data_IF_719923003082
#
_entry.id   IF_719923003082
#
_cell.length_a   1.000
_cell.length_b   1.000
_cell.length_c   1.000
_cell.angle_alpha   90.00
_cell.angle_beta   90.00
_cell.angle_gamma   90.00
#
_symmetry.space_group_name_H-M   'P 1'
#
loop_
_entity.id
_entity.type
_entity.pdbx_description
1 polymer ?
#
# COMPACT_ATOMS: atom_id res chain seq x y z
N UNK A 1 1.87 22.19 9.81
CA UNK A 1 1.39 21.41 8.71
C UNK A 1 2.83 20.43 8.79
N UNK A 2 4.16 21.04 8.19
CA UNK A 2 5.56 20.44 7.86
C UNK A 2 6.03 19.52 8.71
N UNK A 3 5.66 20.20 10.59
CA UNK A 3 5.51 19.30 11.54
C UNK A 3 4.98 18.01 11.77
N UNK A 4 3.57 17.84 11.25
CA UNK A 4 2.68 16.35 11.20
C UNK A 4 3.65 15.66 9.73
N UNK A 5 3.48 16.28 9.19
CA UNK A 5 4.21 15.55 8.09
C UNK A 5 5.89 14.94 8.30
N UNK A 6 6.84 15.55 9.17
CA UNK A 6 7.86 15.43 9.49
C UNK A 6 7.81 14.05 10.43
N UNK A 7 6.21 14.42 11.34
CA UNK A 7 6.25 12.88 12.63
C UNK A 7 5.78 11.75 11.96
N UNK A 8 4.66 11.81 10.73
CA UNK A 8 4.18 10.33 10.08
C UNK A 8 6.05 10.32 9.30
N UNK A 9 6.22 10.53 8.27
CA UNK A 9 7.35 10.25 7.99
C UNK A 9 8.38 9.35 9.07
N UNK A 10 8.64 10.12 9.84
CA UNK A 10 9.55 9.70 11.50
C UNK A 10 8.83 8.61 11.85
N UNK A 11 7.62 7.78 11.73
CA UNK A 11 7.26 6.97 12.17
C UNK A 11 6.32 5.75 11.23
N UNK A 12 7.35 5.97 10.02
CA UNK A 12 7.44 5.27 9.06
C UNK A 12 5.94 5.07 7.59
N UNK A 13 5.12 6.24 8.62
CA UNK A 13 3.86 6.43 7.13
C UNK A 13 4.33 7.35 6.05
N UNK A 14 4.38 7.33 4.75
CA UNK A 14 5.54 7.84 4.05
C UNK A 14 4.84 8.48 3.35
N UNK A 15 5.01 10.11 3.24
CA UNK A 15 4.42 11.10 2.47
C UNK A 15 4.89 11.64 1.32
N UNK A 16 6.21 11.06 0.72
CA UNK A 16 7.16 11.68 0.44
C UNK A 16 7.97 13.13 0.82
N UNK A 17 8.09 14.41 0.42
CA UNK A 17 8.95 15.15 0.44
C UNK A 17 8.25 16.27 1.65
N UNK A 18 8.26 16.45 2.62
CA UNK A 18 7.65 17.57 3.74
C UNK A 18 7.53 19.18 3.02
N UNK A 19 6.37 19.22 2.31
CA UNK A 19 6.02 20.40 1.47
C UNK A 19 5.28 21.33 2.43
N UNK A 20 4.77 21.47 3.45
CA UNK A 20 3.98 21.92 4.43
C UNK A 20 2.45 22.10 3.78
N UNK A 21 1.76 21.27 2.92
CA UNK A 21 0.48 21.22 2.66
C UNK A 21 -0.16 20.05 2.95
N UNK A 22 -1.56 20.05 3.27
CA UNK A 22 -2.31 18.56 3.76
C UNK A 22 -2.91 18.45 2.01
N UNK A 23 -1.84 17.78 0.90
CA UNK A 23 -2.25 17.34 -0.22
C UNK A 23 -2.31 15.75 0.08
N UNK A 24 -2.65 15.57 -1.18
CA UNK A 24 -2.85 14.23 -1.35
C UNK A 24 -2.53 12.94 -0.54
N UNK A 25 -0.92 13.47 -0.79
CA UNK A 25 0.13 12.32 -0.34
C UNK A 25 -0.04 12.88 1.56
N UNK A 26 -0.61 13.64 2.04
CA UNK A 26 -0.34 13.69 3.51
C UNK A 26 -1.71 13.04 4.00
N UNK A 27 -2.91 13.02 3.08
CA UNK A 27 -4.32 12.13 3.45
C UNK A 27 -3.95 10.66 3.25
N UNK A 28 -2.94 10.67 2.39
CA UNK A 28 -2.60 8.93 2.39
C UNK A 28 -2.00 8.57 3.44
N UNK A 29 -1.18 9.17 3.94
CA UNK A 29 -0.49 9.24 4.92
C UNK A 29 -0.90 8.59 6.28
N UNK A 30 -1.69 9.65 6.29
CA UNK A 30 -2.78 10.16 7.64
C UNK A 30 -3.38 8.39 7.67
N UNK A 31 -4.60 8.12 6.51
CA UNK A 31 -5.54 7.40 6.24
C UNK A 31 -4.39 6.06 6.93
N UNK A 32 -3.12 5.60 6.42
CA UNK A 32 -2.03 4.50 6.72
C UNK A 32 -2.10 4.27 7.89
N UNK A 33 -2.02 5.51 9.33
CA UNK A 33 -1.93 5.43 9.85
C UNK A 33 -3.38 5.04 10.73
N UNK A 34 -4.99 5.51 10.56
CA UNK A 34 -5.37 5.68 10.56
C UNK A 34 -5.83 4.02 10.66
N UNK A 35 -5.79 3.43 9.53
CA UNK A 35 -6.17 1.59 9.54
C UNK A 35 -4.69 1.12 10.01
N UNK A 36 -3.53 2.25 10.51
CA UNK A 36 -3.01 0.73 11.30
C UNK A 36 -3.48 0.82 13.03
N UNK A 37 -3.63 2.29 13.16
CA UNK A 37 -4.57 2.23 14.42
C UNK A 37 -5.46 1.64 14.59
N UNK A 38 -6.23 1.14 13.40
CA UNK A 38 -7.64 0.81 13.39
C UNK A 38 -8.55 1.99 13.83
N UNK A 39 -8.69 3.22 13.67
CA UNK A 39 -9.46 4.29 13.52
C UNK A 39 -10.26 4.43 12.53
N UNK A 40 -11.19 5.42 13.01
CA UNK A 40 -11.61 6.20 11.42
C UNK A 40 -11.13 6.68 10.30
N UNK A 41 -11.44 5.74 8.85
CA UNK A 41 -10.13 5.60 8.09
C UNK A 41 -10.87 7.09 7.10
N UNK A 42 -11.24 8.32 7.79
CA UNK A 42 -11.11 9.58 7.11
C UNK A 42 -10.10 10.44 6.26
N UNK A 43 -9.13 9.93 6.59
CA UNK A 43 -8.10 11.07 5.84
C UNK A 43 -7.45 12.16 6.50
N UNK A 44 -8.51 12.73 7.95
CA UNK A 44 -8.02 13.77 8.94
C UNK A 44 -7.22 13.42 9.98
N UNK A 45 -5.97 14.48 10.27
CA UNK A 45 -5.23 14.25 11.31
C UNK A 45 -6.08 15.25 12.29
N UNK A 46 -7.15 14.67 13.22
CA UNK A 46 -8.13 14.58 14.42
C UNK A 46 -7.18 14.05 15.18
N UNK A 47 -7.58 14.62 17.22
CA UNK A 47 -7.32 14.43 17.81
C UNK A 47 -6.45 12.78 18.08
N UNK A 48 -7.93 12.16 17.24
CA UNK A 48 -7.04 10.53 18.05
C UNK A 48 -6.14 9.83 16.82
N UNK A 49 -6.25 10.76 16.04
CA UNK A 49 -4.63 10.23 14.90
C UNK A 49 -3.46 11.19 15.70
N UNK A 50 -3.61 12.21 16.07
CA UNK A 50 -2.39 12.89 16.45
C UNK A 50 -2.02 12.10 17.46
N UNK A 51 -2.54 11.38 18.21
CA UNK A 51 -2.57 10.43 19.51
C UNK A 51 -1.90 9.43 19.75
N UNK A 52 -2.37 8.33 18.09
CA UNK A 52 -2.16 7.01 17.65
C UNK A 52 -0.53 7.69 17.18
N UNK A 53 -0.64 8.93 16.60
CA UNK A 53 0.98 9.67 16.01
C UNK A 53 1.89 9.23 16.76
N UNK A 54 1.59 10.14 17.94
CA UNK A 54 2.86 10.17 19.62
C UNK A 54 3.20 8.98 19.81
N UNK A 55 2.15 8.18 20.28
CA UNK A 55 2.38 6.98 20.49
C UNK A 55 3.44 6.34 19.55
N UNK A 56 3.58 6.62 18.36
CA UNK A 56 4.22 5.77 17.49
C UNK A 56 3.73 4.10 16.94
N UNK A 57 2.02 4.34 17.08
CA UNK A 57 1.32 3.43 16.72
C UNK A 57 1.73 2.92 15.48
N UNK A 58 2.64 1.48 15.18
CA UNK A 58 2.48 0.35 13.65
C UNK A 58 1.83 -0.79 13.45
N UNK A 59 1.27 -1.06 12.19
CA UNK A 59 0.67 -2.27 12.12
C UNK A 59 1.57 -2.76 12.69
N UNK A 60 0.56 -3.93 12.94
CA UNK A 60 1.49 -5.32 13.78
C UNK A 60 2.11 -6.50 12.77
N UNK A 61 3.19 -6.31 12.87
CA UNK A 61 4.15 -7.18 12.15
C UNK A 61 3.80 -8.97 12.26
N UNK A 62 3.34 -9.72 12.08
CA UNK A 62 3.27 -10.60 12.22
C UNK A 62 4.86 -11.43 11.74
N UNK A 63 4.83 -12.77 12.30
CA UNK A 63 6.41 -13.35 11.47
C UNK A 63 6.63 -13.74 10.46
N UNK A 64 7.68 -13.72 9.97
CA UNK A 64 8.15 -13.48 8.33
C UNK A 64 9.27 -13.87 7.94
N UNK A 65 9.90 -13.76 6.87
CA UNK A 65 11.11 -13.04 6.02
C UNK A 65 11.51 -12.09 6.79
N UNK A 66 12.58 -11.76 6.82
CA UNK A 66 13.06 -10.87 7.61
C UNK A 66 13.00 -9.41 6.64
N UNK A 67 13.57 -9.57 5.20
CA UNK A 67 13.28 -8.62 4.40
C UNK A 67 12.02 -9.33 3.21
N UNK A 68 10.92 -8.28 3.51
CA UNK A 68 10.00 -8.47 2.13
C UNK A 68 9.10 -7.58 2.24
N UNK A 69 7.91 -7.30 1.31
CA UNK A 69 6.56 -6.34 1.04
C UNK A 69 5.61 -7.18 1.67
N UNK A 70 4.79 -6.94 3.25
CA UNK A 70 4.06 -7.36 3.55
C UNK A 70 2.52 -6.42 3.07
N UNK A 71 1.28 -7.42 2.52
CA UNK A 71 0.47 -6.41 2.99
C UNK A 71 -0.84 -7.39 3.21
N UNK A 72 -1.16 -6.20 4.26
CA UNK A 72 -2.32 -6.57 5.46
C UNK A 72 -3.58 -6.31 4.89
N UNK A 73 -4.56 -7.21 4.47
CA UNK A 73 -5.61 -7.41 4.17
C UNK A 73 -7.28 -6.59 5.07
N UNK A 74 -6.70 -6.94 5.88
CA UNK A 74 -7.96 -6.10 7.19
C UNK A 74 -7.14 -5.12 7.37
N UNK A 75 -6.09 -4.33 7.02
CA UNK A 75 -5.90 -3.43 7.53
C UNK A 75 -5.68 -2.32 6.49
N UNK A 76 -5.71 -2.91 5.42
CA UNK A 76 -5.34 -2.98 3.93
C UNK A 76 -4.45 -1.66 3.79
N UNK A 77 -2.96 -2.01 4.44
CA UNK A 77 -1.37 -1.49 4.42
C UNK A 77 -0.49 -2.25 3.81
N UNK A 78 0.46 -1.50 3.25
CA UNK A 78 1.53 -2.07 2.22
C UNK A 78 2.36 -1.94 3.60
N UNK A 79 3.09 -2.57 3.70
CA UNK A 79 4.38 -2.46 4.88
C UNK A 79 5.60 -3.05 3.62
N UNK A 80 6.95 -2.13 3.60
CA UNK A 80 8.06 -2.61 3.52
C UNK A 80 9.26 -3.04 4.88
N UNK A 81 9.44 -4.01 4.60
CA UNK A 81 10.16 -4.78 5.60
C UNK A 81 11.58 -5.18 5.45
N UNK A 82 12.45 -4.71 6.20
CA UNK A 82 13.84 -4.77 5.63
C UNK A 82 14.45 -5.67 7.02
N UNK A 83 15.36 -6.16 7.31
CA UNK A 83 15.97 -7.12 8.63
C UNK A 83 14.59 -7.08 9.76
N UNK A 84 13.67 -7.91 9.40
CA UNK A 84 12.92 -7.66 10.31
C UNK A 84 12.13 -6.56 11.28
N UNK A 85 12.12 -5.28 10.51
CA UNK A 85 11.39 -4.21 10.80
C UNK A 85 11.04 -3.59 9.84
N UNK A 86 9.50 -3.22 10.47
CA UNK A 86 8.68 -2.08 8.94
C UNK A 86 9.37 -1.12 9.00
N UNK A 87 10.29 -0.39 7.79
CA UNK A 87 10.68 0.96 7.00
C UNK A 87 9.83 1.53 6.37
N UNK A 88 8.67 1.49 5.75
CA UNK A 88 7.85 2.10 5.54
C UNK A 88 5.80 1.32 5.49
N UNK A 89 5.06 1.73 5.76
CA UNK A 89 3.56 1.85 6.24
C UNK A 89 2.97 2.71 4.49
N UNK A 90 2.52 1.87 4.02
CA UNK A 90 1.99 3.13 2.78
C UNK A 90 0.50 2.42 3.03
N UNK A 91 -0.30 3.69 2.43
CA UNK A 91 -1.90 3.31 1.99
C UNK A 91 -1.98 2.29 1.06
N UNK A 92 -2.86 1.03 0.98
CA UNK A 92 -3.15 0.48 0.07
C UNK A 92 -4.73 0.16 -0.23
N UNK A 93 -5.62 -0.01 -1.56
CA UNK A 93 -6.52 -0.51 -1.61
C UNK A 93 -6.33 -1.98 -2.47
N UNK A 94 -6.71 -2.71 -2.00
CA UNK A 94 -7.02 -4.08 -2.49
C UNK A 94 -7.97 -5.11 -3.23
N UNK A 95 -8.34 -6.27 -3.34
CA UNK A 95 -10.13 -6.62 -3.61
C UNK A 95 -11.26 -6.03 -3.17
N UNK A 96 -12.10 -5.52 -3.23
CA UNK A 96 -13.66 -5.31 -3.05
C UNK A 96 -14.16 -6.38 -2.96
N UNK A 97 -14.16 -7.49 -3.02
CA UNK A 97 -14.89 -8.83 -2.96
C UNK A 97 -15.91 -8.85 -4.25
N UNK A 98 -15.93 -7.76 -4.37
CA UNK A 98 -17.49 -7.42 -5.65
C UNK A 98 -17.20 -8.86 -7.09
N UNK A 99 -18.30 -9.13 -7.52
CA UNK A 99 -18.48 -9.86 -8.98
C UNK A 99 -18.22 -8.66 -9.74
N UNK A 100 -17.36 -8.90 -10.63
CA UNK A 100 -17.14 -7.96 -12.22
C UNK A 100 -16.78 -9.21 -13.38
N UNK A 101 -16.85 -8.79 -14.18
CA UNK A 101 -16.49 -9.56 -16.13
C UNK A 101 -15.03 -9.30 -16.02
N UNK A 102 -14.97 -10.77 -15.97
CA UNK A 102 -13.30 -10.78 -16.54
C UNK A 102 -13.02 -11.70 -18.06
N UNK A 103 -12.72 -11.49 -18.77
CA UNK A 103 -12.55 -12.37 -20.25
C UNK A 103 -13.57 -13.20 -20.23
N UNK A 104 -14.81 -11.73 -20.28
CA UNK A 104 -16.55 -12.29 -20.51
C UNK A 104 -16.98 -13.25 -19.56
N UNK A 105 -16.58 -13.82 -18.39
CA UNK A 105 -16.95 -14.57 -17.88
C UNK A 105 -17.22 -13.63 -16.06
N UNK A 106 -18.45 -13.75 -15.55
CA UNK A 106 -18.01 -13.72 -13.78
C UNK A 106 -17.10 -13.63 -13.47
N UNK A 107 -16.41 -13.25 -12.55
CA UNK A 107 -15.48 -12.97 -11.21
C UNK A 107 -14.87 -12.48 -10.61
N UNK A 108 -15.18 -13.29 -8.83
CA UNK A 108 -14.81 -12.21 -7.84
C UNK A 108 -13.86 -11.57 -7.66
N UNK A 109 -13.61 -10.65 -7.19
CA UNK A 109 -12.54 -9.42 -6.78
C UNK A 109 -11.74 -10.26 -5.32
N UNK A 110 -11.09 -11.04 -5.83
CA UNK A 110 -10.21 -11.65 -4.59
C UNK A 110 -8.58 -11.26 -4.63
N UNK A 111 -8.25 -11.04 -3.63
CA UNK A 111 -6.62 -10.91 -3.43
C UNK A 111 -5.94 -12.12 -2.64
N UNK A 112 -5.18 -12.86 -3.60
CA UNK A 112 -5.09 -14.06 -3.10
C UNK A 112 -3.60 -14.08 -1.73
N UNK A 113 -4.18 -14.37 -0.44
CA UNK A 113 -3.23 -14.83 0.44
C UNK A 113 -2.23 -15.77 -0.01
N UNK A 114 -0.98 -15.36 1.12
CA UNK A 114 0.43 -16.55 1.05
C UNK A 114 1.52 -15.98 0.81
N UNK A 115 2.78 -16.93 0.14
CA UNK A 115 3.81 -16.03 0.29
C UNK A 115 4.58 -15.73 -1.28
N UNK A 116 4.94 -15.32 -1.92
CA UNK A 116 5.07 -15.21 -2.75
C UNK A 116 6.41 -14.70 -3.31
N UNK A 117 7.06 -14.17 -4.88
CA UNK A 117 8.29 -13.91 -5.51
C UNK A 117 7.40 -12.99 -5.96
N UNK A 118 8.41 -11.33 -6.09
CA UNK A 118 8.07 -10.96 -7.35
C UNK A 118 8.95 -11.29 -8.38
N UNK A 119 7.60 -11.40 -9.63
CA UNK A 119 8.23 -11.93 -10.99
C UNK A 119 8.92 -11.01 -11.95
N UNK A 120 7.59 -10.78 -12.72
CA UNK A 120 7.40 -9.87 -14.07
C UNK A 120 7.52 -8.30 -13.47
N UNK A 121 7.80 -7.48 -13.70
CA UNK A 121 8.13 -6.09 -13.90
C UNK A 121 8.22 -4.91 -14.94
N UNK A 122 6.92 -3.99 -14.71
CA UNK A 122 7.35 -2.71 -15.70
C UNK A 122 7.11 -1.77 -15.29
N UNK A 123 8.03 -0.24 -16.19
CA UNK A 123 8.29 0.32 -15.62
C UNK A 123 7.51 1.57 -16.24
N UNK A 124 5.92 2.64 -16.07
CA UNK A 124 5.36 2.71 -17.08
C UNK A 124 4.29 2.56 -16.90
N UNK A 125 2.96 3.02 -17.86
CA UNK A 125 1.42 2.74 -17.88
C UNK A 125 1.07 1.60 -18.81
N UNK A 126 0.62 0.06 -17.81
CA UNK A 126 0.51 -1.24 -18.65
C UNK A 126 -1.13 -1.11 -18.88
N UNK A 127 -1.65 -0.65 -19.72
CA UNK A 127 -3.23 -1.59 -19.94
C UNK A 127 -3.07 -2.88 -19.70
N UNK A 128 -4.38 -3.27 -18.91
CA UNK A 128 -4.22 -4.55 -18.53
C UNK A 128 -6.25 -4.48 -18.88
N UNK A 129 -6.41 -6.10 -18.83
CA UNK A 129 -8.36 -6.21 -19.23
C UNK A 129 -9.25 -5.66 -18.16
N UNK A 130 -8.38 -5.66 -16.83
CA UNK A 130 -8.86 -5.28 -15.64
C UNK A 130 -9.09 -3.57 -15.40
N UNK A 131 -8.71 -2.85 -16.05
CA UNK A 131 -7.63 -1.56 -15.89
C UNK A 131 -6.54 -1.21 -16.26
N UNK A 132 -6.06 0.20 -16.34
CA UNK A 132 -4.90 0.77 -16.21
C UNK A 132 -3.43 0.54 -15.10
N UNK A 133 -2.36 -0.01 -15.46
CA UNK A 133 -1.68 0.00 -14.20
C UNK A 133 -0.47 0.83 -14.19
N UNK A 134 -0.32 1.32 -13.38
CA UNK A 134 1.18 2.39 -13.19
C UNK A 134 2.06 1.42 -12.61
N UNK A 135 3.34 1.61 -13.18
CA UNK A 135 4.04 0.81 -13.30
C UNK A 135 4.45 -0.51 -12.03
N UNK A 136 3.55 -1.32 -12.53
CA UNK A 136 3.19 -2.71 -11.99
C UNK A 136 4.54 -3.62 -11.70
N UNK A 137 4.71 -4.10 -10.10
CA UNK A 137 5.54 -5.21 -9.91
C UNK A 137 4.64 -6.63 -9.55
N UNK A 138 4.46 -7.24 -10.64
CA UNK A 138 3.51 -8.42 -10.16
C UNK A 138 4.32 -9.63 -9.35
N UNK A 139 3.82 -9.94 -8.45
CA UNK A 139 3.87 -11.01 -7.65
C UNK A 139 3.36 -12.76 -7.14
N UNK A 140 2.41 -12.17 -8.16
CA UNK A 140 1.44 -13.75 -7.91
C UNK A 140 0.88 -13.61 -10.14
N UNK A 141 1.27 -14.78 -11.31
CA UNK A 141 0.89 -14.51 -12.31
C UNK A 141 -0.09 -12.93 -12.43
N UNK A 142 -1.17 -12.47 -12.72
CA UNK A 142 -1.80 -11.07 -12.77
C UNK A 142 -1.82 -10.26 -11.52
N UNK A 143 -1.38 -10.87 -10.30
CA UNK A 143 -1.47 -9.76 -9.04
C UNK A 143 -0.59 -9.09 -8.95
N UNK A 144 -0.06 -7.84 -8.88
CA UNK A 144 0.46 -6.56 -8.73
C UNK A 144 0.60 -5.89 -7.72
N UNK A 145 1.49 -5.06 -7.15
CA UNK A 145 1.43 -3.87 -6.67
C UNK A 145 1.72 -2.94 -8.12
N UNK A 146 1.04 -1.69 -7.60
CA UNK A 146 0.66 -1.10 -8.84
C UNK A 146 0.58 0.85 -8.18
N UNK A 147 1.01 1.54 -8.91
CA UNK A 147 0.33 3.21 -8.66
C UNK A 147 -1.07 3.31 -9.52
N UNK A 148 -1.60 4.06 -8.53
CA UNK A 148 -3.12 4.22 -8.78
C UNK A 148 -3.81 6.14 -8.20
N UNK A 149 -4.49 6.42 -9.10
CA UNK A 149 -5.12 7.73 -9.01
C UNK A 149 -5.97 7.23 -7.48
N UNK A 150 -6.03 6.50 -7.00
CA UNK A 150 -7.50 6.32 -6.64
C UNK A 150 -7.10 4.73 -5.82
N UNK A 151 -7.01 5.14 -4.06
CA UNK A 151 -6.84 4.17 -3.23
C UNK A 151 -7.48 4.73 -1.57
N UNK A 152 -8.91 4.36 -1.90
CA UNK A 152 -10.20 4.64 -0.80
C UNK A 152 -9.40 3.96 0.52
N UNK A 153 -10.38 4.35 1.08
CA UNK A 153 -10.36 3.67 2.66
C UNK A 153 -10.05 2.23 3.03
N UNK A 154 -11.24 1.69 1.57
CA UNK A 154 -11.68 0.43 1.96
C UNK A 154 -11.02 -0.31 0.52
N UNK A 155 -11.10 -1.72 0.45
CA UNK A 155 -10.64 -2.37 -0.49
C UNK A 155 -11.73 -2.03 -2.06
N UNK A 156 -11.05 -1.88 -2.78
CA UNK A 156 -11.47 -1.07 -4.11
C UNK A 156 -10.99 -1.67 -5.94
N UNK A 157 -10.27 -2.64 -5.64
CA UNK A 157 -9.63 -3.14 -6.74
C UNK A 157 -9.91 -4.65 -7.33
N UNK A 158 -9.60 -5.44 -8.45
CA UNK A 158 -10.03 -6.54 -8.96
C UNK A 158 -9.35 -7.26 -7.89
N UNK A 159 -8.21 -7.13 -7.56
CA UNK A 159 -6.91 -8.01 -7.20
C UNK A 159 -6.07 -7.83 -6.89
N UNK A 160 -5.30 -6.37 -7.41
CA UNK A 160 -4.15 -5.95 -7.02
C UNK A 160 -4.22 -5.02 -6.06
N UNK A 161 -2.39 -4.84 -5.31
CA UNK A 161 -2.94 -3.71 -4.35
C UNK A 161 -2.30 -2.49 -4.98
N UNK A 162 -3.14 -1.59 -4.89
CA UNK A 162 -3.23 -0.40 -5.17
C UNK A 162 -1.96 1.00 -4.48
N UNK A 163 -1.43 1.36 -4.72
CA UNK A 163 -0.31 2.71 -4.20
C UNK A 163 -0.75 3.74 -4.75
N UNK A 164 -0.38 4.95 -3.94
CA UNK A 164 -0.63 5.95 -5.14
C UNK A 164 1.05 6.20 -6.15
N UNK A 165 0.46 6.84 -7.07
CA UNK A 165 1.37 6.79 -8.03
C UNK A 165 3.19 7.15 -7.88
N UNK A 166 3.06 8.40 -6.76
CA UNK A 166 4.34 8.58 -5.93
C UNK A 166 4.98 7.70 -5.37
N UNK A 167 3.90 7.30 -4.49
CA UNK A 167 4.91 5.76 -3.41
C UNK A 167 5.46 4.38 -4.39
N UNK A 168 4.62 4.49 -5.81
CA UNK A 168 4.72 3.30 -6.50
C UNK A 168 6.67 3.96 -7.71
N UNK A 169 6.47 5.42 -7.58
CA UNK A 169 7.54 6.02 -8.06
C UNK A 169 8.69 5.69 -7.06
N UNK A 170 8.67 5.49 -5.59
CA UNK A 170 9.70 5.17 -4.61
C UNK A 170 10.03 4.09 -4.44
N UNK A 171 8.98 2.99 -4.93
CA UNK A 171 9.26 1.62 -5.39
C UNK A 171 10.51 1.37 -5.89
N UNK A 172 9.77 1.94 -7.13
CA UNK A 172 10.99 1.90 -8.20
C UNK A 172 12.43 2.75 -7.90
N UNK A 173 12.68 3.18 -7.52
CA UNK A 173 13.36 4.18 -7.23
C UNK A 173 14.27 3.99 -6.50
N UNK A 174 14.00 3.26 -5.17
CA UNK A 174 14.64 2.64 -4.09
C UNK A 174 14.96 1.14 -4.40
N UNK A 175 14.28 0.78 -5.73
CA UNK A 175 14.02 -0.50 -5.82
C UNK A 175 13.55 -1.54 -4.72
N UNK A 176 12.76 -1.27 -3.81
CA UNK A 176 12.22 -1.72 -2.97
C UNK A 176 11.42 -3.28 -2.84
N UNK A 177 10.68 -3.39 -4.08
CA UNK A 177 10.32 -4.87 -4.81
C UNK A 177 11.29 -5.46 -6.02
N UNK A 178 12.55 -5.77 -6.18
CA UNK A 178 12.93 -6.39 -7.04
C UNK A 178 12.83 -7.80 -7.18
N UNK A 179 12.85 -7.76 -8.95
CA UNK A 179 12.78 -9.44 -9.44
C UNK A 179 13.20 -10.35 -8.42
N UNK A 180 12.07 -11.29 -7.68
CA UNK A 180 12.70 -12.68 -6.63
C UNK A 180 12.72 -11.87 -5.28
N UNK A 181 12.40 -10.73 -4.91
CA UNK A 181 11.89 -10.40 -3.82
C UNK A 181 11.05 -11.28 -3.35
N UNK A 182 10.54 -11.34 -1.65
CA UNK A 182 9.91 -11.84 -1.12
C UNK A 182 7.99 -10.85 -0.97
N UNK A 183 7.37 -11.08 -1.32
CA UNK A 183 5.71 -10.36 -0.81
C UNK A 183 5.01 -11.57 -0.18
N UNK A 184 4.47 -10.94 0.67
CA UNK A 184 3.55 -11.69 1.62
C UNK A 184 2.21 -10.96 1.84
N UNK A 185 1.13 -11.68 1.43
CA UNK A 185 -0.40 -10.92 1.76
C UNK A 185 -0.98 -11.97 3.03
N UNK A 186 -1.95 -11.66 3.57
CA UNK A 186 -2.36 -11.87 4.27
C UNK A 186 -3.68 -11.42 5.08
#
# INVERSE_FOLDING_TARGET
>A
MRTLQRELNAAGYWLGTPDGTYGHLTEQAVMALQKSAGLTRDGVAGRKTLDALAEGTLPPLPSGPADRVEIDLERQVLMVVRGGRITFVINTSTASGETHISRGQPAVAVTPTGTFRVGRTFRGVEVAPLGTLYSPRYFYGGYAVHGSGSIPAYPASHGCARVSNPAMDMIWDEDLMPVGSTVVVR
#
